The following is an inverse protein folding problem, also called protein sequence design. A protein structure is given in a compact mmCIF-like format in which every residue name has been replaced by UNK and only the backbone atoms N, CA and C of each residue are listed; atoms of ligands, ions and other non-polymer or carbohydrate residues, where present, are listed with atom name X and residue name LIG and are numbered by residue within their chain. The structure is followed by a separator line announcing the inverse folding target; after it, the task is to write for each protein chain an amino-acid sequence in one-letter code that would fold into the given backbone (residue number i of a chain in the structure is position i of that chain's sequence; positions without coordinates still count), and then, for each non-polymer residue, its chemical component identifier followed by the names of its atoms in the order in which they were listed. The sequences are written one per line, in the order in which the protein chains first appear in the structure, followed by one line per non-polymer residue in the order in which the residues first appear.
data_IF_601893646901
#
_entry.id   IF_601893646901
#
_cell.length_a   1.000
_cell.length_b   1.000
_cell.length_c   1.000
_cell.angle_alpha   90.00
_cell.angle_beta   90.00
_cell.angle_gamma   90.00
#
_symmetry.space_group_name_H-M   'P 1'
#
loop_
_entity.id
_entity.type
_entity.pdbx_description
1 polymer ?
#
# COMPACT_ATOMS: atom_id res chain seq x y z
N UNK A 1 6.62 -15.01 -4.08
CA UNK A 1 6.37 -13.94 -4.09
C UNK A 1 5.93 -12.92 -3.15
N UNK A 2 5.80 -13.03 -1.74
CA UNK A 2 5.63 -12.57 -0.68
C UNK A 2 6.87 -11.68 -0.60
N UNK A 3 8.39 -12.56 -0.98
CA UNK A 3 9.52 -11.93 -0.68
C UNK A 3 10.23 -10.96 -1.71
N UNK A 4 8.89 -11.10 -2.50
CA UNK A 4 9.11 -10.30 -3.97
C UNK A 4 8.88 -9.31 -3.67
N UNK A 5 7.18 -9.08 -3.10
CA UNK A 5 6.62 -8.15 -2.74
C UNK A 5 7.03 -7.15 -1.88
N UNK A 6 7.41 -8.13 -1.10
CA UNK A 6 8.77 -7.25 0.56
C UNK A 6 9.78 -6.36 0.05
N UNK A 7 10.89 -7.27 -1.01
CA UNK A 7 11.56 -6.71 -1.82
C UNK A 7 11.16 -5.44 -2.65
N UNK A 8 10.02 -5.39 -3.24
CA UNK A 8 9.89 -4.40 -4.12
C UNK A 8 9.32 -3.32 -3.46
N UNK A 9 8.64 -3.17 -2.47
CA UNK A 9 8.65 -2.18 -1.66
C UNK A 9 9.77 -1.64 -0.88
N UNK A 10 10.80 -2.50 -0.18
CA UNK A 10 11.87 -2.02 0.07
C UNK A 10 12.80 -1.19 -0.79
N UNK A 11 12.59 -1.66 -2.23
CA UNK A 11 13.06 -1.11 -3.32
C UNK A 11 13.25 0.58 -3.64
N UNK A 12 11.40 0.59 -3.42
CA UNK A 12 11.20 2.17 -3.28
C UNK A 12 12.04 2.81 -2.49
N UNK A 13 12.27 2.40 -1.53
CA UNK A 13 12.91 3.19 0.03
C UNK A 13 14.51 3.58 -0.42
N UNK A 14 15.03 2.45 -1.11
CA UNK A 14 16.40 2.94 -1.26
C UNK A 14 16.88 3.79 -2.65
N UNK A 15 16.03 4.01 -3.73
CA UNK A 15 16.38 5.32 -4.25
C UNK A 15 16.08 6.69 -3.74
N UNK A 16 15.54 6.99 -2.62
CA UNK A 16 15.46 8.12 -1.76
C UNK A 16 16.98 8.60 -0.82
N UNK A 17 17.20 7.26 -0.53
CA UNK A 17 18.51 7.59 1.06
C UNK A 17 19.17 7.83 -1.09
N UNK A 18 19.70 7.64 -1.61
CA UNK A 18 20.20 7.81 -3.72
C UNK A 18 20.03 9.74 -3.88
N UNK A 19 18.79 9.56 -3.89
CA UNK A 19 18.06 11.06 -4.91
C UNK A 19 18.62 12.17 -3.50
N UNK A 20 18.91 12.31 -2.16
CA UNK A 20 19.19 12.90 -1.46
C UNK A 20 20.64 12.57 -1.34
N UNK A 21 21.63 11.87 -1.59
CA UNK A 21 22.98 11.96 -2.07
C UNK A 21 23.12 12.70 -3.41
N UNK A 22 22.38 12.51 -4.18
CA UNK A 22 22.56 12.83 -5.59
C UNK A 22 22.00 14.80 -6.24
N UNK A 23 21.62 15.32 -4.98
CA UNK A 23 20.73 16.30 -5.45
C UNK A 23 21.95 17.53 -5.03
N UNK A 24 23.18 17.38 -4.68
CA UNK A 24 24.27 18.39 -4.80
C UNK A 24 23.96 19.26 -3.86
N UNK A 25 22.63 18.76 -3.10
CA UNK A 25 22.48 19.64 -1.49
C UNK A 25 22.99 19.36 0.15
N UNK A 26 24.45 18.49 -0.18
CA UNK A 26 24.58 18.36 1.38
C UNK A 26 25.66 19.09 0.97
N UNK A 27 25.48 20.48 1.56
CA UNK A 27 26.41 21.33 2.69
C UNK A 27 27.14 20.12 3.54
N UNK A 28 28.08 20.51 3.92
CA UNK A 28 29.41 19.87 5.00
C UNK A 28 28.49 19.44 6.68
N UNK A 29 27.76 19.71 6.84
CA UNK A 29 26.93 19.32 7.86
C UNK A 29 25.34 18.32 7.39
N UNK A 30 25.13 18.11 6.80
CA UNK A 30 23.68 17.06 6.93
C UNK A 30 24.77 15.06 6.65
N UNK A 31 26.40 15.20 6.32
CA UNK A 31 26.94 14.15 6.13
C UNK A 31 27.09 13.28 7.54
N UNK A 32 27.01 14.11 8.64
CA UNK A 32 28.30 13.93 10.03
C UNK A 32 26.75 13.52 11.34
N UNK A 33 25.79 13.21 11.15
CA UNK A 33 24.63 12.52 12.08
C UNK A 33 25.46 11.25 11.87
N UNK A 34 25.49 10.37 13.50
CA UNK A 34 25.46 9.18 13.70
C UNK A 34 23.89 8.45 13.27
N UNK A 35 22.87 9.08 12.76
CA UNK A 35 21.95 8.47 12.06
C UNK A 35 22.12 8.14 11.00
N UNK A 36 22.29 9.14 10.02
CA UNK A 36 22.29 8.92 9.02
C UNK A 36 23.34 8.07 8.58
N UNK A 37 24.63 7.71 9.10
CA UNK A 37 25.24 6.29 8.79
C UNK A 37 24.89 5.10 9.56
N UNK A 38 24.09 5.15 10.65
CA UNK A 38 23.65 4.12 10.89
C UNK A 38 22.45 3.17 9.89
N UNK A 39 21.64 4.27 9.42
CA UNK A 39 20.78 4.28 8.33
C UNK A 39 21.33 3.46 6.89
N UNK A 40 22.15 4.47 6.13
CA UNK A 40 22.73 3.61 5.33
C UNK A 40 23.43 2.49 5.76
N UNK A 41 24.61 1.97 6.82
CA UNK A 41 25.04 0.96 6.71
C UNK A 41 23.80 -0.08 7.05
N UNK A 42 22.51 -0.08 7.58
CA UNK A 42 21.47 -0.86 7.35
C UNK A 42 20.88 -1.32 6.17
N UNK A 43 21.00 -0.23 5.12
CA UNK A 43 20.23 -0.57 4.42
C UNK A 43 21.71 -1.05 3.24
N UNK A 44 22.98 -1.13 3.14
CA UNK A 44 23.96 -1.53 2.40
C UNK A 44 23.95 -2.84 2.95
N UNK A 45 23.79 -3.10 4.45
CA UNK A 45 23.89 -4.96 5.05
C UNK A 45 22.76 -5.67 4.36
N UNK A 46 21.32 -5.01 4.12
CA UNK A 46 20.08 -5.66 3.47
C UNK A 46 20.45 -5.67 2.14
N UNK A 47 21.07 -5.00 1.24
CA UNK A 47 21.48 -5.35 -0.09
C UNK A 47 22.27 -6.24 -0.38
N UNK A 48 23.28 -6.71 0.51
CA UNK A 48 24.42 -7.64 0.77
C UNK A 48 24.07 -8.82 1.09
N UNK A 49 22.81 -8.87 1.38
CA UNK A 49 21.61 -10.00 2.26
C UNK A 49 22.37 -10.45 3.84
N UNK A 50 23.60 -9.55 4.39
CA UNK A 50 23.93 -9.65 5.86
C UNK A 50 22.49 -9.18 6.88
N UNK A 51 21.73 -10.23 7.13
CA UNK A 51 20.59 -9.63 7.56
C UNK A 51 20.50 -9.42 9.36
N UNK A 52 21.47 -10.27 9.85
CA UNK A 52 21.97 -9.43 11.10
C UNK A 52 22.62 -8.55 11.54
N UNK A 53 23.87 -7.91 10.32
CA UNK A 53 24.25 -6.90 10.54
C UNK A 53 23.18 -5.32 10.07
N UNK A 54 22.44 -5.54 9.23
CA UNK A 54 21.24 -4.52 8.99
C UNK A 54 20.64 -4.74 10.03
N UNK A 55 20.27 -5.73 10.75
CA UNK A 55 19.19 -5.45 12.04
C UNK A 55 20.02 -5.03 13.36
N UNK A 56 21.18 -5.37 13.35
CA UNK A 56 22.46 -4.26 14.08
C UNK A 56 22.23 -3.16 13.97
N UNK A 57 22.69 -2.42 12.70
CA UNK A 57 22.20 -0.87 12.76
C UNK A 57 21.26 -0.32 12.74
N UNK A 58 19.82 -0.86 12.50
CA UNK A 58 18.56 -0.75 12.69
C UNK A 58 18.09 -0.64 14.08
N UNK A 59 18.47 -1.32 14.82
CA UNK A 59 18.24 -0.87 16.41
C UNK A 59 19.11 -0.14 17.08
N UNK A 60 20.52 -0.19 16.66
CA UNK A 60 21.20 1.32 17.33
C UNK A 60 20.44 2.49 16.55
N UNK A 61 20.19 2.56 15.42
CA UNK A 61 19.18 3.69 14.79
C UNK A 61 18.42 4.16 15.40
N UNK A 62 17.23 3.46 15.64
CA UNK A 62 16.13 3.13 16.53
C UNK A 62 15.94 3.77 18.18
N UNK A 63 17.74 3.41 18.97
CA UNK A 63 18.07 3.64 19.77
C UNK A 63 18.99 5.24 20.15
N UNK A 64 18.74 5.76 19.01
CA UNK A 64 19.44 7.15 18.90
C UNK A 64 18.82 8.12 19.67
N UNK A 65 19.29 8.58 20.75
CA UNK A 65 18.08 9.97 21.19
C UNK A 65 18.21 11.06 20.26
N UNK A 66 16.66 11.67 19.73
CA UNK A 66 16.20 12.57 19.31
C UNK A 66 16.01 12.53 17.51
N UNK A 67 16.07 11.08 17.50
CA UNK A 67 15.37 10.33 15.88
C UNK A 67 14.80 11.43 15.17
N UNK A 68 14.99 11.82 14.51
CA UNK A 68 13.42 12.32 13.46
C UNK A 68 12.94 11.49 12.99
N UNK A 69 11.34 11.79 12.26
CA UNK A 69 10.50 11.30 12.34
C UNK A 69 10.81 9.81 10.80
N UNK A 70 11.16 10.71 10.09
CA UNK A 70 12.07 10.06 8.39
C UNK A 70 12.52 8.88 9.03
N UNK A 71 13.98 8.70 9.54
CA UNK A 71 14.74 8.30 10.43
C UNK A 71 14.39 6.99 11.16
N UNK A 72 13.41 7.45 12.10
CA UNK A 72 12.75 6.28 12.55
C UNK A 72 11.80 5.71 11.88
N UNK A 73 11.12 5.60 11.00
CA UNK A 73 10.11 5.18 9.93
C UNK A 73 11.15 4.09 9.41
N UNK A 74 12.13 4.45 8.93
CA UNK A 74 13.38 4.08 8.01
C UNK A 74 14.24 2.58 9.13
N UNK A 75 14.43 2.72 10.46
CA UNK A 75 14.83 2.06 11.10
C UNK A 75 13.56 0.44 11.68
N UNK A 76 12.50 0.97 11.38
CA UNK A 76 11.40 0.24 12.15
C UNK A 76 11.76 -0.65 10.49
N UNK A 77 11.56 -0.21 9.41
CA UNK A 77 11.35 -0.90 7.81
C UNK A 77 12.41 -1.92 7.63
N UNK A 78 13.98 -1.37 7.89
CA UNK A 78 14.78 -1.95 7.86
C UNK A 78 15.14 -2.86 8.79
N UNK A 79 14.81 -3.03 10.03
CA UNK A 79 14.39 -3.90 11.54
C UNK A 79 13.65 -4.69 10.93
N UNK A 80 12.51 -4.65 10.49
CA UNK A 80 11.19 -5.51 9.75
C UNK A 80 11.88 -6.22 8.60
N UNK A 81 12.25 -5.84 7.37
CA UNK A 81 13.21 -6.67 6.89
C UNK A 81 14.33 -7.85 7.39
N UNK A 82 15.20 -6.88 8.09
CA UNK A 82 16.06 -8.11 8.37
C UNK A 82 15.26 -9.25 9.42
N UNK A 83 14.41 -8.77 10.42
CA UNK A 83 13.84 -10.09 10.77
C UNK A 83 13.06 -11.01 10.05
N UNK A 84 12.44 -10.29 9.25
CA UNK A 84 11.45 -11.31 8.21
C UNK A 84 12.64 -12.17 7.50
N UNK A 85 13.81 -11.45 6.95
CA UNK A 85 14.66 -12.42 6.37
C UNK A 85 15.57 -13.64 7.39
N UNK A 86 14.99 -13.08 8.26
CA UNK A 86 15.71 -14.25 9.80
C UNK A 86 14.76 -15.14 10.23
N UNK A 87 13.57 -15.23 9.75
CA UNK A 87 12.05 -15.92 9.91
C UNK A 87 12.00 -15.47 11.39
N UNK A 88 12.08 -14.11 11.67
CA UNK A 88 11.61 -14.01 12.89
C UNK A 88 10.51 -12.80 12.61
N UNK A 89 9.64 -13.44 12.13
CA UNK A 89 8.47 -12.54 11.64
C UNK A 89 7.31 -12.10 12.64
N UNK A 90 6.86 -12.61 13.36
CA UNK A 90 6.62 -12.33 15.09
C UNK A 90 7.57 -10.78 15.58
N UNK A 91 8.51 -10.68 15.75
CA UNK A 91 9.25 -9.84 16.14
C UNK A 91 9.13 -8.62 14.78
N UNK A 92 9.53 -9.09 13.56
CA UNK A 92 9.26 -7.82 12.53
C UNK A 92 7.40 -7.44 12.29
N UNK A 93 6.53 -7.62 12.74
CA UNK A 93 5.19 -6.83 13.29
C UNK A 93 4.89 -6.63 14.50
N UNK A 94 6.08 -6.84 15.39
CA UNK A 94 5.79 -4.96 16.24
C UNK A 94 6.45 -3.47 15.41
N UNK A 95 7.56 -3.79 14.36
CA UNK A 95 7.96 -2.99 13.66
C UNK A 95 7.22 -2.18 13.09
N UNK A 96 6.76 -3.44 12.06
CA UNK A 96 5.70 -2.71 10.71
C UNK A 96 4.17 -2.12 11.44
N UNK A 97 3.92 -1.98 12.94
CA UNK A 97 2.77 -1.08 13.35
C UNK A 97 2.82 -0.03 12.87
N UNK A 98 1.61 0.57 11.88
CA UNK A 98 1.86 1.89 11.68
C UNK A 98 1.47 2.67 12.91
N UNK A 99 0.88 2.49 13.86
CA UNK A 99 1.14 3.42 15.07
C UNK A 99 2.45 3.87 15.85
N UNK A 100 3.63 2.89 14.86
CA UNK A 100 4.99 3.49 15.31
C UNK A 100 5.31 4.64 14.25
N UNK A 101 4.38 5.28 13.21
CA UNK A 101 4.66 6.29 12.47
C UNK A 101 3.58 7.72 12.94
N UNK A 102 3.82 8.30 14.06
CA UNK A 102 3.88 9.26 14.66
C UNK A 102 4.61 10.78 13.50
N UNK A 103 5.49 10.80 13.02
CA UNK A 103 5.81 11.72 11.53
C UNK A 103 6.80 11.58 10.91
N UNK A 104 6.76 12.48 10.05
CA UNK A 104 8.13 11.88 8.78
C UNK A 104 8.84 13.21 8.47
N UNK A 105 8.93 14.23 9.47
CA UNK A 105 9.73 15.34 9.33
C UNK A 105 11.40 14.82 9.47
N UNK A 106 12.31 15.55 8.38
CA UNK A 106 13.44 15.66 8.14
C UNK A 106 14.25 15.71 9.33
N UNK A 107 13.96 16.75 10.07
CA UNK A 107 14.83 17.02 11.36
C UNK A 107 15.79 18.74 10.75
N UNK A 108 15.09 18.93 9.87
CA UNK A 108 15.66 20.40 9.17
C UNK A 108 15.25 21.13 10.08
N UNK A 109 15.50 22.50 10.60
CA UNK A 109 15.37 23.85 11.14
C UNK A 109 15.08 24.80 10.06
N UNK A 110 13.74 24.97 9.62
CA UNK A 110 13.15 26.04 8.97
C UNK A 110 13.34 27.33 9.15
N UNK A 111 14.66 27.64 8.76
CA UNK A 111 15.22 28.96 8.36
C UNK A 111 15.72 29.41 7.16
N UNK A 112 14.71 29.97 6.48
CA UNK A 112 15.32 29.95 4.62
C UNK A 112 14.23 29.51 3.91
N UNK A 113 12.72 29.69 4.31
CA UNK A 113 11.64 29.64 3.30
C UNK A 113 11.77 31.39 1.90
N UNK A 114 12.81 30.76 1.36
CA UNK A 114 12.57 31.82 0.41
C UNK A 114 13.35 31.20 -0.67
N UNK A 115 12.93 30.91 -1.93
CA UNK A 115 12.58 30.30 -3.17
C UNK A 115 13.00 28.93 -3.76
N UNK A 116 11.41 28.66 -3.44
CA UNK A 116 11.08 26.93 -3.93
C UNK A 116 10.60 27.68 -5.63
N UNK A 117 11.65 27.65 -6.59
CA UNK A 117 11.09 27.33 -7.82
C UNK A 117 11.61 25.81 -8.99
N UNK A 118 11.69 25.32 -8.17
CA UNK A 118 12.56 24.15 -8.63
C UNK A 118 12.26 22.64 -8.05
N UNK A 119 10.62 21.97 -8.29
CA UNK A 119 10.86 21.03 -7.66
C UNK A 119 11.50 20.01 -7.18
N UNK A 120 11.63 19.94 -6.13
CA UNK A 120 12.84 19.62 -4.79
C UNK A 120 12.06 18.23 -4.92
N UNK A 121 13.19 17.14 -5.32
CA UNK A 121 13.00 15.53 -5.09
C UNK A 121 11.94 14.95 -4.24
N UNK A 122 10.89 14.94 -4.51
CA UNK A 122 9.83 14.23 -3.70
C UNK A 122 10.46 13.33 -2.37
N UNK A 123 10.52 13.76 -1.31
CA UNK A 123 10.97 13.41 -0.06
C UNK A 123 9.82 12.11 0.52
N UNK A 124 10.22 10.63 0.51
CA UNK A 124 9.72 10.13 0.99
C UNK A 124 9.66 9.39 2.55
N UNK A 125 9.01 9.22 2.93
CA UNK A 125 7.29 8.87 2.94
C UNK A 125 7.21 10.56 2.66
N UNK A 126 6.19 10.79 1.92
CA UNK A 126 5.72 12.14 1.61
C UNK A 126 4.92 12.89 2.75
N UNK A 127 3.99 12.05 3.32
CA UNK A 127 3.20 11.93 4.70
C UNK A 127 3.33 11.11 5.75
N UNK A 128 2.66 11.51 6.38
CA UNK A 128 2.31 10.18 7.26
C UNK A 128 1.67 9.36 7.22
N UNK A 129 0.69 9.66 6.12
CA UNK A 129 -0.66 8.65 5.52
C UNK A 129 0.20 7.51 4.65
N UNK A 130 1.43 8.46 4.15
CA UNK A 130 1.92 7.31 2.87
C UNK A 130 2.61 6.53 3.86
N UNK A 131 3.47 6.63 4.69
CA UNK A 131 4.19 5.73 5.51
C UNK A 131 3.55 4.77 6.22
N UNK A 132 2.43 5.20 6.70
CA UNK A 132 0.85 4.30 7.68
C UNK A 132 1.01 3.16 6.53
N UNK A 133 0.66 3.49 5.41
CA UNK A 133 0.06 2.57 4.32
C UNK A 133 1.05 1.65 3.98
N UNK A 134 2.12 2.33 3.81
CA UNK A 134 3.76 0.89 3.30
C UNK A 134 3.67 -0.01 4.60
N UNK A 135 3.69 0.55 5.82
CA UNK A 135 3.59 -0.04 6.73
C UNK A 135 2.75 -1.66 7.02
N UNK A 136 1.21 -0.68 6.50
CA UNK A 136 0.39 -1.57 6.24
C UNK A 136 0.19 -2.97 5.23
N UNK A 137 1.06 -2.54 4.36
CA UNK A 137 1.22 -3.95 3.11
C UNK A 137 2.24 -4.39 3.91
N UNK A 138 3.52 -4.10 4.06
CA UNK A 138 4.23 -4.72 4.86
C UNK A 138 3.73 -5.72 6.18
N UNK A 139 3.14 -5.03 6.48
CA UNK A 139 2.66 -5.47 7.89
C UNK A 139 1.36 -6.66 6.94
N UNK A 140 0.69 -6.53 6.38
CA UNK A 140 -0.11 -7.66 5.60
C UNK A 140 0.67 -8.72 4.79
N UNK A 141 2.24 -8.26 4.29
CA UNK A 141 2.81 -9.23 3.72
C UNK A 141 3.93 -10.40 4.88
N UNK A 142 3.71 -9.66 6.26
CA UNK A 142 4.00 -10.45 7.63
C UNK A 142 3.29 -11.39 7.68
N UNK A 143 1.84 -10.93 8.04
CA UNK A 143 1.09 -12.13 8.27
C UNK A 143 0.38 -13.14 7.34
N UNK A 144 0.67 -12.55 5.88
CA UNK A 144 0.44 -13.80 4.98
C UNK A 144 2.02 -14.63 5.16
N UNK A 145 3.11 -14.57 5.38
CA UNK A 145 4.51 -15.41 5.84
C UNK A 145 3.68 -16.08 6.78
N UNK A 146 2.57 -16.04 8.02
CA UNK A 146 2.40 -16.66 8.90
C UNK A 146 1.13 -17.35 8.86
N UNK A 147 0.60 -17.05 7.76
CA UNK A 147 -0.60 -18.03 7.11
C UNK A 147 -1.79 -17.39 8.10
N UNK A 148 -1.76 -16.17 8.90
CA UNK A 148 -2.65 -15.60 9.11
C UNK A 148 -3.51 -14.16 8.27
N UNK A 149 -4.19 -14.95 7.24
CA UNK A 149 -4.72 -14.53 6.14
C UNK A 149 -5.88 -13.62 6.68
N UNK A 150 -6.93 -13.92 7.32
CA UNK A 150 -7.56 -12.91 8.01
C UNK A 150 -7.17 -11.41 8.27
N UNK A 151 -5.75 -11.11 8.88
CA UNK A 151 -5.12 -10.16 9.39
C UNK A 151 -4.49 -9.55 8.25
N UNK A 152 -3.81 -10.16 7.56
CA UNK A 152 -3.36 -9.89 6.10
C UNK A 152 -4.33 -9.00 4.99
N UNK A 153 -5.85 -9.53 5.39
CA UNK A 153 -6.54 -9.07 4.69
C UNK A 153 -7.25 -7.32 5.37
N UNK A 154 -7.02 -7.24 6.65
CA UNK A 154 -7.71 -6.46 7.27
C UNK A 154 -6.63 -5.28 6.97
N UNK A 155 -5.31 -5.73 7.20
CA UNK A 155 -3.68 -4.31 6.67
C UNK A 155 -4.39 -4.04 5.11
N UNK A 156 -5.05 -5.01 4.19
CA UNK A 156 -4.66 -4.47 2.91
C UNK A 156 -6.09 -3.50 2.84
N UNK A 157 -7.44 -3.95 3.54
CA UNK A 157 -8.45 -2.69 4.00
C UNK A 157 -8.17 -1.74 4.11
N UNK A 158 -7.03 -1.61 5.27
CA UNK A 158 -7.10 -0.15 5.96
C UNK A 158 -5.98 0.64 4.73
N UNK A 159 -4.98 -0.17 4.03
CA UNK A 159 -4.02 0.72 3.23
C UNK A 159 -5.10 0.98 1.74
N UNK A 160 -5.75 0.32 1.57
CA UNK A 160 -6.88 0.65 0.67
C UNK A 160 -7.73 2.32 0.94
N UNK A 161 -7.67 2.22 2.37
CA UNK A 161 -8.74 3.36 2.98
C UNK A 161 -7.98 5.00 3.20
N UNK A 162 -6.46 4.49 2.86
CA UNK A 162 -5.18 6.08 3.31
C UNK A 162 -4.67 6.19 1.81
N UNK A 163 -5.05 5.50 0.39
CA UNK A 163 -4.30 5.71 -0.77
C UNK A 163 -5.07 5.72 -1.88
N UNK A 164 -4.66 6.39 -2.66
CA UNK A 164 -5.64 6.72 -4.04
C UNK A 164 -5.75 5.62 -4.89
N UNK A 165 -6.44 5.07 -5.52
CA UNK A 165 -6.54 3.33 -6.07
C UNK A 165 -5.22 3.68 -7.23
N UNK A 166 -4.89 4.85 -7.97
CA UNK A 166 -4.10 5.24 -8.68
C UNK A 166 -2.39 5.18 -8.37
N UNK A 167 -2.54 5.07 -7.44
CA UNK A 167 -0.99 5.49 -6.29
C UNK A 167 -0.83 4.14 -5.60
N UNK A 168 -1.61 3.02 -6.14
CA UNK A 168 -1.51 1.66 -5.07
C UNK A 168 -0.24 0.89 -5.76
N UNK A 169 0.42 0.53 -5.35
CA UNK A 169 1.79 -0.05 -5.65
C UNK A 169 1.42 -1.51 -6.49
N UNK A 170 2.05 -2.03 -7.87
CA UNK A 170 1.75 -3.23 -7.92
C UNK A 170 1.90 -4.52 -7.30
N UNK A 171 3.20 -4.47 -6.16
CA UNK A 171 3.74 -5.32 -5.49
C UNK A 171 2.34 -5.52 -4.38
N UNK A 172 1.32 -4.27 -3.92
CA UNK A 172 0.40 -4.73 -3.29
C UNK A 172 -1.32 -5.03 -4.05
N UNK A 173 -1.06 -4.79 -5.15
CA UNK A 173 -1.74 -6.02 -6.00
C UNK A 173 -1.45 -7.14 -6.17
N UNK A 174 -0.16 -7.92 -6.56
CA UNK A 174 0.04 -8.60 -6.21
C UNK A 174 -0.47 -9.69 -4.86
N UNK A 175 0.12 -8.70 -3.68
CA UNK A 175 -0.40 -9.65 -2.39
C UNK A 175 -1.66 -9.44 -2.07
N UNK A 176 -2.92 -8.79 -3.03
CA UNK A 176 -3.94 -9.05 -2.55
C UNK A 176 -3.93 -10.49 -3.40
N UNK A 177 -3.66 -10.39 -4.89
CA UNK A 177 -3.95 -11.69 -5.92
C UNK A 177 -3.07 -12.77 -4.94
N UNK A 178 -2.63 -13.13 -4.20
CA UNK A 178 -1.75 -13.98 -3.12
C UNK A 178 -2.58 -14.57 -2.43
N UNK A 179 -3.19 -12.98 -1.73
CA UNK A 179 -4.27 -13.69 -0.36
C UNK A 179 -5.00 -14.50 -0.95
N UNK A 180 -6.23 -13.96 -2.04
CA UNK A 180 -7.15 -14.82 -2.47
C UNK A 180 -6.78 -15.92 -2.93
N UNK A 181 -5.84 -16.07 -3.76
CA UNK A 181 -5.68 -17.78 -3.92
C UNK A 181 -5.40 -18.48 -2.81
N UNK A 182 -4.53 -17.92 -2.06
CA UNK A 182 -4.47 -18.75 -0.58
C UNK A 182 -5.89 -19.26 -0.05
N UNK A 183 -6.81 -18.90 0.18
CA UNK A 183 -8.07 -18.46 0.66
C UNK A 183 -8.52 -19.36 -0.58
N UNK A 184 -8.54 -19.86 -1.98
CA UNK A 184 -9.19 -20.63 -2.65
C UNK A 184 -10.04 -19.37 -3.68
N UNK A 185 -10.09 -18.42 -3.59
CA UNK A 185 -10.86 -17.49 -4.42
C UNK A 185 -9.92 -16.88 -5.62
N UNK A 186 -10.20 -18.06 -7.07
CA UNK A 186 -9.55 -17.72 -7.75
C UNK A 186 -10.43 -16.84 -8.69
N UNK A 187 -11.81 -16.81 -8.35
CA UNK A 187 -12.47 -15.83 -9.20
C UNK A 187 -12.40 -14.08 -8.93
N UNK A 188 -11.63 -14.31 -7.72
CA UNK A 188 -11.64 -12.79 -7.23
C UNK A 188 -9.82 -12.16 -7.64
N UNK A 189 -9.31 -13.28 -7.38
CA UNK A 189 -8.33 -13.45 -7.71
C UNK A 189 -7.67 -12.38 -9.41
N UNK A 190 -8.21 -13.55 -9.98
CA UNK A 190 -8.36 -13.16 -11.75
C UNK A 190 -8.82 -11.67 -11.62
N UNK A 191 -9.92 -11.06 -10.95
CA UNK A 191 -10.76 -10.16 -11.15
C UNK A 191 -10.06 -8.74 -10.60
N UNK A 192 -8.96 -9.47 -9.45
CA UNK A 192 -7.44 -8.11 -9.08
C UNK A 192 -6.83 -8.08 -9.85
N UNK A 193 -6.34 -9.12 -10.59
CA UNK A 193 -5.11 -8.86 -11.67
C UNK A 193 -5.63 -8.15 -12.83
N UNK A 194 -6.28 -8.28 -13.26
CA UNK A 194 -7.36 -7.96 -14.57
C UNK A 194 -7.61 -6.41 -14.67
N UNK A 195 -7.51 -6.28 -13.09
CA UNK A 195 -8.45 -4.89 -13.11
C UNK A 195 -7.19 -3.73 -12.82
N UNK A 196 -6.05 -4.48 -12.11
CA UNK A 196 -5.25 -3.56 -11.28
C UNK A 196 -6.06 -3.12 -10.80
N UNK A 197 -6.33 -3.50 -9.55
CA UNK A 197 -6.79 -2.92 -8.24
C UNK A 197 -6.75 -3.41 -7.03
N UNK A 198 -6.04 -3.12 -6.03
CA UNK A 198 -5.87 -3.57 -5.05
C UNK A 198 -6.89 -4.51 -4.35
N UNK A 199 -8.58 -3.47 -4.18
CA UNK A 199 -9.44 -4.93 -3.94
C UNK A 199 -10.18 -4.27 -4.81
N UNK A 200 -11.34 -5.12 -5.35
CA UNK A 200 -12.36 -5.27 -6.42
C UNK A 200 -13.42 -4.12 -5.86
N UNK A 201 -14.36 -3.29 -6.52
CA UNK A 201 -15.23 -2.77 -6.03
C UNK A 201 -15.91 -3.57 -5.83
N UNK A 202 -16.66 -3.54 -4.68
CA UNK A 202 -18.07 -4.43 -3.98
C UNK A 202 -19.11 -3.93 -4.89
N UNK A 203 -19.21 -4.31 -6.18
CA UNK A 203 -20.62 -3.70 -6.63
C UNK A 203 -21.58 -4.71 -5.31
N UNK A 204 -22.00 -4.08 -4.36
CA UNK A 204 -23.40 -4.89 -3.85
C UNK A 204 -24.36 -5.22 -4.66
N UNK A 205 -24.66 -6.49 -4.56
CA UNK A 205 -25.01 -7.21 -5.69
C UNK A 205 -26.84 -7.54 -4.66
N UNK A 206 -26.92 -5.94 -4.77
CA UNK A 206 -28.84 -5.98 -4.52
C UNK A 206 -29.40 -5.38 -6.13
N UNK A 207 -28.50 -5.47 -7.06
CA UNK A 207 -29.06 -5.43 -8.96
C UNK A 207 -28.78 -6.75 -9.57
N UNK A 208 -29.23 -7.45 -9.40
CA UNK A 208 -29.67 -8.84 -9.73
C UNK A 208 -30.52 -9.75 -9.83
N UNK A 209 -32.06 -8.99 -9.46
CA UNK A 209 -32.87 -9.76 -9.52
C UNK A 209 -34.62 -9.08 -10.03
N UNK A 210 -34.71 -8.22 -10.87
CA UNK A 210 -35.37 -7.63 -11.80
C UNK A 210 -35.43 -8.43 -13.35
N UNK A 211 -35.45 -9.21 -13.45
CA UNK A 211 -35.60 -9.89 -14.85
C UNK A 211 -37.13 -9.50 -15.20
N UNK A 212 -37.48 -9.03 -16.48
CA UNK A 212 -38.79 -8.58 -16.43
C UNK A 212 -39.45 -10.10 -16.62
N UNK A 213 -40.27 -10.56 -16.38
CA UNK A 213 -41.18 -12.06 -16.52
C UNK A 213 -42.07 -11.13 -17.57
N UNK A 214 -42.12 -11.51 -18.69
CA UNK A 214 -43.23 -11.34 -19.18
C UNK A 214 -44.40 -11.79 -19.26
N UNK A 215 -45.65 -11.30 -19.02
CA UNK A 215 -46.77 -11.29 -18.57
C UNK A 215 -47.43 -11.85 -19.85
N UNK A 216 -48.18 -13.35 -19.17
CA UNK A 216 -49.23 -13.86 -20.55
C UNK A 216 -50.61 -12.73 -20.71
N UNK A 217 -50.43 -12.92 -22.32
CA UNK A 217 -51.73 -12.57 -23.10
C UNK A 217 -52.90 -12.69 -22.63
N UNK A 218 -53.63 -11.63 -22.16
CA UNK A 218 -55.38 -12.16 -21.39
C UNK A 218 -55.86 -12.14 -23.20
N UNK A 219 -57.03 -12.64 -22.87
CA UNK A 219 -57.75 -12.85 -24.08
C UNK A 219 -58.60 -11.80 -24.28
N UNK A 220 -58.58 -11.05 -25.74
CA UNK A 220 -59.66 -10.06 -26.00
C UNK A 220 -61.08 -10.63 -26.32
N UNK A 221 -62.11 -10.31 -25.50
CA UNK A 221 -63.23 -10.67 -26.22
C UNK A 221 -64.02 -9.93 -27.38
N UNK A 222 -64.97 -10.14 -28.43
CA UNK A 222 -64.86 -9.85 -29.35
C UNK A 222 -65.86 -8.64 -29.27
N UNK A 223 -65.78 -7.73 -30.09
CA UNK A 223 -66.54 -6.49 -29.97
C UNK A 223 -67.56 -6.45 -31.12
N UNK A 224 -68.60 -5.90 -30.31
CA UNK A 224 -70.37 -5.75 -31.44
C UNK A 224 -70.30 -4.71 -32.48
N UNK A 225 -70.16 -4.86 -33.60
CA UNK A 225 -70.22 -3.95 -34.56
C UNK A 225 -71.84 -2.94 -34.60
N UNK A 226 -71.73 -1.72 -34.70
CA UNK A 226 -72.97 -1.19 -34.78
C UNK A 226 -73.24 -0.46 -36.23
N UNK A 227 -74.44 -0.79 -36.75
CA UNK A 227 -74.60 -0.77 -38.21
C UNK A 227 -74.20 0.68 -38.77
N UNK A 228 -74.19 1.08 -40.20
CA UNK A 228 -74.05 1.43 -41.38
C UNK A 228 -75.48 2.56 -41.31
N UNK A 229 -74.83 3.76 -41.51
CA UNK A 229 -75.96 4.42 -42.39
C UNK A 229 -74.81 5.91 -42.72
N UNK A 230 -75.48 6.10 -44.03
CA UNK A 230 -75.02 6.90 -45.00
C UNK A 230 -75.83 8.11 -45.50
N UNK A 231 -76.07 9.13 -44.97
CA UNK A 231 -76.78 9.99 -45.65
C UNK A 231 -75.81 11.21 -46.21
N UNK A 232 -76.36 11.43 -47.74
CA UNK A 232 -76.12 12.17 -48.99
C UNK A 232 -76.45 13.66 -48.34
N UNK A 233 -75.42 14.55 -48.86
CA UNK A 233 -76.34 16.06 -49.20
C UNK A 233 -74.97 16.59 -49.94
#
# INVERSE_FOLDING_TARGET
VATLAIRAALSCVADITLATCDSGLLGPRLLSSRCSILACSAYVALALGDNLMALNHADKLLQQPKLSGSLKFLGHLYAAEALISLDRISDAITHLNPENVTDVSLGISSNEQDQAGKRAPQCYPSSVNSARTVMLFNLGSAYCLRSEYDKARKCLHQAASMIHPKEVPPEAILLAVYLELQNGNTQLALQIIKRNQLLPAVKTLSEMRKKPVFQPVHPIQPIQMPAFTVQRK
#
